data_IF_198037574079
#
_entry.id   IF_198037574079
#
_cell.length_a   1.000
_cell.length_b   1.000
_cell.length_c   1.000
_cell.angle_alpha   90.00
_cell.angle_beta   90.00
_cell.angle_gamma   90.00
#
_symmetry.space_group_name_H-M   'P 1'
#
loop_
_entity.id
_entity.type
_entity.pdbx_description
1 polymer ?
#
# COMPACT_ATOMS: atom_id res chain seq x y z
N UNK A 1 10.10 3.65 32.33
CA UNK A 1 8.68 3.55 32.51
C UNK A 1 7.77 3.56 33.59
N UNK A 2 7.12 3.96 34.22
CA UNK A 2 6.31 3.49 35.44
C UNK A 2 5.57 3.12 35.04
N UNK A 3 5.74 1.88 35.45
CA UNK A 3 4.76 0.44 35.42
C UNK A 3 3.64 0.50 36.23
N UNK A 4 2.45 0.45 36.08
CA UNK A 4 1.44 0.47 36.78
C UNK A 4 1.21 -0.96 36.55
N UNK A 5 1.20 -2.18 37.55
CA UNK A 5 0.78 -3.89 37.34
C UNK A 5 -0.13 -4.07 37.34
N UNK A 6 -1.04 -3.05 37.29
CA UNK A 6 -2.51 -3.13 37.75
C UNK A 6 -3.63 -2.52 36.13
N UNK A 7 -2.64 -2.24 35.25
CA UNK A 7 -3.17 -1.29 33.95
C UNK A 7 -2.96 -2.25 32.79
N UNK A 8 -3.66 -2.54 32.40
CA UNK A 8 -4.13 -3.27 30.45
C UNK A 8 -4.30 -2.14 29.28
N UNK A 9 -2.95 -2.16 28.59
CA UNK A 9 -3.27 -1.31 27.42
C UNK A 9 -3.90 -2.29 26.25
N UNK A 10 -5.11 -1.60 25.78
CA UNK A 10 -5.41 -2.53 24.45
C UNK A 10 -5.12 -1.09 23.32
N UNK A 11 -5.22 -1.98 22.35
CA UNK A 11 -4.80 -1.58 20.65
C UNK A 11 -6.39 -1.42 20.42
N UNK A 12 -6.68 -0.59 20.29
CA UNK A 12 -8.15 0.30 19.57
C UNK A 12 -7.83 0.27 18.35
N UNK A 13 -8.84 -0.04 17.23
CA UNK A 13 -8.50 -0.15 16.07
C UNK A 13 -6.90 -0.31 15.32
N UNK A 14 -6.87 -1.68 15.34
CA UNK A 14 -5.78 -1.63 14.75
C UNK A 14 -5.66 -1.36 12.89
N UNK A 15 -4.76 -1.11 12.48
CA UNK A 15 -4.62 -0.86 11.22
C UNK A 15 -3.75 -2.01 10.55
N UNK A 16 -3.94 -3.29 9.57
CA UNK A 16 -3.37 -4.13 9.10
C UNK A 16 -2.52 -3.76 8.32
N UNK A 17 -1.33 -3.91 8.26
CA UNK A 17 -0.24 -3.96 7.08
C UNK A 17 -0.19 -5.39 6.98
N UNK A 18 -0.35 -6.04 5.78
CA UNK A 18 -0.11 -7.43 5.23
C UNK A 18 1.78 -7.14 4.64
N UNK A 19 2.02 -8.37 4.77
CA UNK A 19 3.27 -8.28 4.60
C UNK A 19 3.31 -10.23 3.62
N UNK A 20 3.90 -10.14 2.57
CA UNK A 20 4.21 -11.62 1.91
C UNK A 20 5.31 -11.53 0.80
N UNK A 21 5.95 -12.38 0.55
CA UNK A 21 7.52 -12.58 -0.49
C UNK A 21 6.67 -13.41 -1.69
N UNK A 22 6.76 -13.07 -2.75
CA UNK A 22 6.63 -14.10 -4.07
C UNK A 22 8.19 -15.13 -3.84
N UNK A 23 7.74 -16.48 -4.09
CA UNK A 23 9.01 -17.58 -3.58
C UNK A 23 9.19 -17.78 -5.64
N UNK A 24 8.17 -17.22 -6.37
CA UNK A 24 8.07 -18.29 -7.85
C UNK A 24 9.47 -17.02 -8.05
N UNK A 25 9.44 -18.36 -9.56
CA UNK A 25 10.21 -17.48 -10.90
C UNK A 25 10.36 -15.71 -11.28
N UNK A 26 10.66 -14.96 -10.62
CA UNK A 26 10.96 -13.42 -11.14
C UNK A 26 11.39 -13.21 -12.52
N UNK A 27 12.51 -13.78 -13.19
CA UNK A 27 13.38 -13.18 -14.34
C UNK A 27 12.43 -12.66 -15.50
N UNK A 28 11.55 -13.69 -16.31
CA UNK A 28 10.82 -12.54 -17.13
C UNK A 28 9.25 -12.01 -16.47
N UNK A 29 9.22 -11.74 -15.79
CA UNK A 29 8.04 -11.10 -15.57
C UNK A 29 9.09 -9.48 -15.04
N UNK A 30 10.24 -9.22 -14.14
CA UNK A 30 11.11 -8.09 -13.91
C UNK A 30 11.49 -7.56 -15.04
N UNK A 31 12.19 -8.54 -16.35
CA UNK A 31 12.61 -8.43 -17.25
C UNK A 31 11.39 -6.99 -17.98
N UNK A 32 9.92 -7.77 -17.81
CA UNK A 32 8.85 -7.30 -18.28
C UNK A 32 8.56 -5.89 -17.61
N UNK A 33 8.87 -5.84 -16.24
CA UNK A 33 8.19 -4.64 -15.59
C UNK A 33 9.47 -3.12 -15.75
N UNK A 34 10.45 -3.98 -16.37
CA UNK A 34 11.57 -3.19 -16.09
C UNK A 34 12.24 -2.60 -17.99
N UNK A 35 11.40 -3.01 -18.71
CA UNK A 35 11.11 -2.89 -20.02
C UNK A 35 10.20 -1.76 -20.43
N UNK A 36 8.93 -1.47 -18.99
CA UNK A 36 7.66 -0.23 -19.42
C UNK A 36 8.04 1.32 -19.10
N UNK A 37 8.05 1.63 -20.05
CA UNK A 37 8.36 3.38 -20.07
C UNK A 37 7.58 3.94 -19.09
N UNK A 38 8.04 4.46 -18.52
CA UNK A 38 7.95 5.98 -17.47
C UNK A 38 7.42 7.59 -18.12
N UNK A 39 6.71 8.09 -17.88
CA UNK A 39 6.66 8.85 -18.26
C UNK A 39 6.27 10.24 -16.68
N UNK A 40 6.73 11.37 -16.84
CA UNK A 40 6.34 11.97 -15.62
C UNK A 40 5.05 12.53 -15.27
N UNK A 41 4.60 12.12 -13.95
CA UNK A 41 3.17 12.10 -13.39
C UNK A 41 2.81 13.40 -12.92
N UNK A 42 2.19 14.13 -12.04
CA UNK A 42 1.69 15.45 -11.21
C UNK A 42 2.72 15.50 -10.85
N UNK A 43 3.07 16.73 -10.65
CA UNK A 43 4.26 17.51 -9.68
C UNK A 43 4.50 17.05 -7.92
N UNK A 44 5.31 16.18 -7.66
CA UNK A 44 5.22 15.59 -6.68
C UNK A 44 4.84 14.12 -6.30
N UNK A 45 4.03 13.56 -7.40
CA UNK A 45 4.77 12.52 -7.46
C UNK A 45 5.32 11.08 -8.48
N UNK A 46 6.69 11.35 -8.90
CA UNK A 46 7.55 10.81 -9.84
C UNK A 46 6.97 10.59 -10.98
N UNK A 47 7.56 9.27 -11.22
CA UNK A 47 7.50 8.60 -12.99
C UNK A 47 5.93 7.75 -12.87
N UNK A 48 5.62 7.38 -13.85
CA UNK A 48 3.97 6.21 -14.05
C UNK A 48 4.12 5.77 -15.03
N UNK A 49 4.03 4.51 -15.62
CA UNK A 49 3.43 3.80 -16.78
C UNK A 49 2.09 4.72 -17.09
N UNK A 50 2.26 4.38 -18.33
CA UNK A 50 0.69 4.54 -19.08
C UNK A 50 -0.07 4.01 -19.35
N UNK A 51 0.25 2.55 -19.44
CA UNK A 51 -0.69 1.20 -19.01
C UNK A 51 -1.14 1.55 -17.21
N UNK A 52 -2.15 1.18 -17.00
CA UNK A 52 -2.96 0.92 -15.56
C UNK A 52 -3.26 -0.29 -15.57
N UNK A 53 -3.08 -1.32 -16.25
CA UNK A 53 -3.60 -2.72 -16.05
C UNK A 53 -2.41 -4.00 -16.32
N UNK A 54 -0.99 -2.95 -15.94
CA UNK A 54 0.20 -4.12 -16.24
C UNK A 54 -0.04 -5.44 -15.42
N UNK A 55 -0.55 -5.82 -14.47
CA UNK A 55 -0.63 -7.17 -13.77
C UNK A 55 -1.43 -8.00 -14.75
N UNK A 56 -2.62 -7.54 -15.83
CA UNK A 56 -3.39 -8.25 -16.76
C UNK A 56 -2.34 -8.87 -17.91
N UNK A 57 -0.84 -8.90 -17.91
CA UNK A 57 0.42 -9.22 -19.17
C UNK A 57 0.26 -10.39 -18.67
N UNK A 58 -0.11 -11.72 -19.71
CA UNK A 58 0.11 -12.96 -19.85
C UNK A 58 1.42 -13.74 -19.09
N UNK A 59 2.26 -12.34 -19.25
CA UNK A 59 3.88 -13.39 -18.53
C UNK A 59 3.82 -12.74 -16.94
N UNK A 60 2.69 -11.58 -16.59
CA UNK A 60 2.47 -11.23 -14.80
C UNK A 60 1.27 -12.78 -14.08
N UNK A 61 1.23 -13.33 -15.00
CA UNK A 61 -0.08 -14.97 -14.89
C UNK A 61 0.34 -15.37 -13.63
N UNK A 62 1.43 -15.79 -13.22
CA UNK A 62 2.02 -16.69 -12.16
C UNK A 62 1.82 -15.37 -10.71
N UNK A 63 2.50 -14.10 -10.80
CA UNK A 63 2.76 -13.39 -10.02
C UNK A 63 0.92 -13.02 -9.91
N UNK A 64 0.27 -12.74 -10.51
CA UNK A 64 -1.14 -12.09 -10.99
C UNK A 64 -2.27 -12.94 -9.91
N UNK A 65 -1.74 -14.42 -9.93
CA UNK A 65 -2.47 -15.35 -9.33
C UNK A 65 -2.09 -15.54 -7.88
N UNK A 66 -0.82 -15.04 -7.42
CA UNK A 66 0.01 -15.08 -6.07
C UNK A 66 -0.66 -13.61 -5.36
N UNK A 67 -0.79 -12.69 -5.83
CA UNK A 67 -1.15 -10.89 -5.58
C UNK A 67 -2.95 -11.13 -5.25
N UNK A 68 -3.80 -11.75 -6.20
CA UNK A 68 -4.98 -12.00 -6.10
C UNK A 68 -5.12 -12.94 -4.86
N UNK A 69 -4.59 -14.01 -4.39
CA UNK A 69 -4.61 -14.89 -3.44
C UNK A 69 -4.54 -14.26 -2.23
N UNK A 70 -3.39 -13.27 -2.31
CA UNK A 70 -3.23 -12.20 -0.91
C UNK A 70 -3.97 -11.21 -0.52
N UNK A 71 -4.52 -10.80 -1.65
CA UNK A 71 -5.71 -9.99 -1.49
C UNK A 71 -6.69 -10.66 -0.94
N UNK A 72 -7.26 -11.32 -1.45
CA UNK A 72 -8.35 -12.57 -0.81
C UNK A 72 -8.20 -13.29 0.54
N UNK A 73 -7.20 -13.12 0.79
CA UNK A 73 -6.45 -13.33 2.02
C UNK A 73 -6.47 -12.39 3.26
N UNK A 74 -6.16 -11.33 2.77
CA UNK A 74 -6.15 -9.90 3.30
C UNK A 74 -7.65 -9.86 3.47
N UNK A 75 -8.46 -9.69 2.00
CA UNK A 75 -9.76 -9.48 2.62
C UNK A 75 -10.62 -9.84 3.57
N UNK A 76 -10.54 -11.66 3.68
CA UNK A 76 -10.99 -12.07 4.23
C UNK A 76 -11.10 -11.97 6.06
N UNK A 77 -9.54 -12.30 6.09
CA UNK A 77 -9.18 -12.06 7.39
C UNK A 77 -8.48 -10.39 8.37
N UNK A 78 -8.26 -9.98 7.37
CA UNK A 78 -8.15 -8.29 7.91
C UNK A 78 -9.13 -7.50 8.07
N UNK A 79 -10.37 -7.48 7.40
CA UNK A 79 -11.50 -7.31 6.57
C UNK A 79 -12.63 -7.22 7.09
N UNK A 80 -12.71 -8.74 7.03
CA UNK A 80 -13.94 -9.39 6.74
C UNK A 80 -15.03 -9.32 5.84
N UNK A 81 -14.51 -9.26 4.50
CA UNK A 81 -14.94 -9.31 3.59
C UNK A 81 -15.12 -10.52 3.14
N UNK A 82 -16.25 -11.01 2.62
CA UNK A 82 -17.74 -12.03 1.98
C UNK A 82 -17.07 -12.32 0.33
N UNK A 83 -16.58 -11.07 -0.05
CA UNK A 83 -16.95 -10.67 -1.47
C UNK A 83 -15.64 -10.95 -2.27
N UNK A 84 -15.68 -11.48 -3.93
CA UNK A 84 -15.01 -11.46 -4.20
C UNK A 84 -14.08 -10.38 -4.61
N UNK A 85 -12.87 -10.37 -5.08
CA UNK A 85 -11.59 -9.67 -5.05
C UNK A 85 -11.72 -9.60 -6.82
N UNK A 86 -11.71 -8.29 -7.19
CA UNK A 86 -10.97 -8.46 -8.69
C UNK A 86 -9.59 -7.08 -8.51
N UNK A 87 -8.95 -7.11 -9.44
CA UNK A 87 -8.11 -6.09 -9.74
C UNK A 87 -9.10 -4.64 -10.52
N UNK A 88 -8.73 -3.65 -9.95
CA UNK A 88 -9.33 -2.61 -10.68
C UNK A 88 -7.99 -1.84 -11.12
N UNK A 89 -6.79 -1.67 -11.16
CA UNK A 89 -5.71 -0.80 -11.88
C UNK A 89 -4.05 -1.46 -11.35
N UNK A 90 -3.49 -1.30 -12.11
CA UNK A 90 -1.97 -2.05 -11.97
C UNK A 90 -1.27 -0.93 -12.68
N UNK A 91 0.17 -0.14 -12.24
CA UNK A 91 0.46 0.61 -12.85
C UNK A 91 2.66 0.27 -12.29
N UNK A 92 3.51 0.95 -12.99
CA UNK A 92 4.92 1.25 -12.09
C UNK A 92 4.62 2.12 -11.81
N UNK A 93 5.45 2.65 -10.91
CA UNK A 93 5.79 3.70 -10.32
C UNK A 93 6.88 3.65 -9.96
N UNK A 94 8.14 5.24 -10.97
CA UNK A 94 9.04 5.39 -10.77
C UNK A 94 9.62 6.34 -10.26
N UNK A 95 10.75 6.38 -9.05
CA UNK A 95 11.35 7.70 -8.26
C UNK A 95 12.94 7.60 -8.45
N UNK A 96 13.06 8.49 -9.53
CA UNK A 96 14.76 9.36 -10.24
C UNK A 96 14.77 9.18 -8.31
N UNK A 97 16.28 9.78 -8.86
CA UNK A 97 17.16 10.02 -7.52
C UNK A 97 16.38 11.71 -6.99
N UNK A 98 16.31 11.49 -5.70
CA UNK A 98 15.41 13.02 -5.14
C UNK A 98 14.07 12.89 -4.90
N UNK A 99 13.66 12.50 -6.34
CA UNK A 99 12.43 12.68 -6.30
C UNK A 99 11.59 11.70 -5.21
N UNK A 100 10.61 12.29 -4.56
CA UNK A 100 8.91 11.31 -3.78
C UNK A 100 8.13 11.01 -4.32
N UNK A 101 7.44 10.67 -3.47
CA UNK A 101 6.33 10.53 -3.63
C UNK A 101 5.16 11.02 -2.82
N UNK A 102 4.65 11.99 -2.98
CA UNK A 102 3.30 12.49 -1.40
C UNK A 102 2.70 11.83 -0.81
N UNK A 103 2.52 11.95 0.17
CA UNK A 103 1.48 11.00 1.18
C UNK A 103 0.10 11.37 0.46
N UNK A 104 -0.53 10.49 -0.39
CA UNK A 104 -1.78 10.12 -0.83
C UNK A 104 -2.58 8.69 -0.28
N UNK A 105 -3.77 9.08 -0.47
CA UNK A 105 -4.99 7.32 -0.58
C UNK A 105 -5.42 6.84 -1.64
N UNK A 106 -5.74 6.44 -1.86
CA UNK A 106 -6.40 5.52 -3.06
C UNK A 106 -8.04 5.34 -3.21
N UNK A 107 -8.38 6.60 -4.03
CA UNK A 107 -10.05 6.54 -4.32
C UNK A 107 -10.38 5.71 -5.08
N UNK A 108 -11.85 5.37 -5.26
CA UNK A 108 -12.28 4.23 -5.78
C UNK A 108 -11.51 3.04 -6.05
N UNK A 109 -11.52 2.78 -4.66
CA UNK A 109 -10.79 0.90 -4.56
C UNK A 109 -10.83 0.57 -3.00
N UNK A 110 -10.81 -0.75 -2.77
CA UNK A 110 -10.28 -1.00 -1.38
C UNK A 110 -9.29 -1.41 -0.42
N UNK A 111 -8.76 -2.05 -1.25
CA UNK A 111 -7.24 -2.42 -1.07
C UNK A 111 -6.27 -2.09 -2.02
N UNK A 112 -5.12 -1.37 -1.44
CA UNK A 112 -4.55 -1.32 -2.49
C UNK A 112 -2.79 -2.00 -1.74
N UNK A 113 -2.26 -2.37 -3.10
CA UNK A 113 -1.01 -2.96 -2.66
C UNK A 113 0.15 -2.30 -3.76
N UNK A 114 1.32 -3.21 -3.06
CA UNK A 114 2.55 -2.56 -3.90
C UNK A 114 3.74 -3.59 -3.63
N UNK A 115 4.10 -4.62 -5.49
CA UNK A 115 4.73 -4.88 -5.40
C UNK A 115 6.41 -5.14 -5.78
N UNK A 116 7.50 -5.26 -5.01
CA UNK A 116 8.87 -4.64 -4.97
C UNK A 116 10.07 -5.78 -6.22
N UNK A 117 9.64 -5.30 -7.08
CA UNK A 117 10.39 -6.08 -7.87
C UNK A 117 11.87 -6.09 -8.03
N UNK A 118 12.61 -4.64 -7.73
CA UNK A 118 13.57 -3.97 -8.44
C UNK A 118 14.19 -3.69 -7.06
N UNK A 119 13.82 -3.60 -5.70
CA UNK A 119 14.37 -3.31 -4.47
C UNK A 119 15.40 -4.00 -4.44
N UNK A 120 16.31 -3.33 -3.46
CA UNK A 120 17.73 -3.78 -2.88
C UNK A 120 17.39 -2.68 -1.43
N UNK A 121 18.95 -3.13 -0.67
CA UNK A 121 19.37 -2.41 0.64
C UNK A 121 19.64 -0.86 0.43
N UNK A 122 19.02 -0.47 1.10
CA UNK A 122 19.54 1.34 1.18
C UNK A 122 18.07 2.39 0.36
N UNK A 123 17.13 1.13 0.03
CA UNK A 123 16.24 2.25 -1.10
C UNK A 123 15.20 2.57 -0.18
N UNK A 124 14.81 3.61 -0.96
CA UNK A 124 13.18 4.35 0.48
C UNK A 124 12.80 3.50 0.92
N UNK A 125 12.23 3.54 2.01
CA UNK A 125 10.84 2.68 2.38
C UNK A 125 9.57 3.27 2.04
N UNK A 126 8.24 2.74 2.20
CA UNK A 126 6.89 2.94 1.83
C UNK A 126 6.67 3.50 3.69
N UNK A 127 6.40 5.22 3.70
CA UNK A 127 5.72 5.65 4.61
C UNK A 127 4.25 5.39 4.71
N UNK A 128 3.94 4.82 6.22
CA UNK A 128 2.32 5.13 6.28
C UNK A 128 2.10 6.43 7.29
N UNK A 129 1.61 7.29 7.13
CA UNK A 129 1.06 8.60 8.46
C UNK A 129 -0.67 8.49 8.22
N UNK A 130 -0.76 8.73 9.99
CA UNK A 130 -2.28 9.12 10.43
C UNK A 130 -2.49 10.34 9.44
N UNK A 131 -4.02 10.24 8.82
CA UNK A 131 -4.55 11.40 8.82
C UNK A 131 -4.90 12.63 9.61
N UNK A 132 -5.18 11.78 10.91
CA UNK A 132 -5.48 13.11 11.55
C UNK A 132 -4.13 12.93 12.69
N UNK A 133 -3.32 14.02 13.12
CA UNK A 133 -2.62 14.04 14.35
C UNK A 133 -3.30 13.73 15.49
N UNK A 134 -3.02 13.47 16.58
CA UNK A 134 -3.83 12.78 17.52
C UNK A 134 -4.02 14.08 18.19
N UNK A 135 -5.21 14.48 18.96
CA UNK A 135 -5.57 15.55 19.63
C UNK A 135 -4.55 15.91 20.32
N UNK A 136 -3.45 15.56 21.27
CA UNK A 136 -2.64 15.99 21.88
C UNK A 136 -1.22 16.95 21.02
N UNK A 137 -1.07 16.53 20.12
CA UNK A 137 -0.65 17.21 18.83
C UNK A 137 -1.02 18.55 17.78
N UNK A 138 -2.35 18.56 17.77
CA UNK A 138 -3.01 19.31 17.37
C UNK A 138 -3.63 20.78 17.68
N UNK A 139 -3.34 20.56 19.10
CA UNK A 139 -3.80 22.07 19.89
C UNK A 139 -2.27 22.13 20.65
N UNK A 140 -1.68 21.58 21.40
CA UNK A 140 -0.38 21.74 22.28
C UNK A 140 0.98 20.60 21.40
N UNK A 141 2.25 21.19 21.77
CA UNK A 141 2.74 20.73 20.84
C UNK A 141 4.03 19.82 22.71
N UNK A 142 3.14 18.84 23.37
CA UNK A 142 4.15 18.29 24.49
C UNK A 142 5.19 18.08 24.07
N UNK A 143 6.14 18.01 25.09
CA UNK A 143 7.77 17.57 24.77
C UNK A 143 7.80 16.27 24.83
N UNK A 144 7.94 15.14 23.38
CA UNK A 144 7.99 13.92 23.40
C UNK A 144 9.20 13.16 24.41
N UNK A 145 9.35 12.10 24.60
CA UNK A 145 10.31 11.08 24.88
C UNK A 145 11.66 11.08 24.22
N UNK A 146 12.64 11.01 23.97
CA UNK A 146 13.64 10.87 22.91
C UNK A 146 13.53 9.32 22.55
N UNK A 147 12.70 8.46 22.41
CA UNK A 147 12.68 7.49 22.45
C UNK A 147 11.06 7.02 21.94
N UNK A 148 10.42 7.77 21.79
CA UNK A 148 8.82 7.88 21.57
C UNK A 148 8.45 7.32 20.24
N UNK A 149 9.49 6.83 19.51
CA UNK A 149 9.40 6.28 17.87
C UNK A 149 9.17 4.92 18.30
N UNK A 150 9.37 4.15 19.37
CA UNK A 150 9.42 2.87 19.68
C UNK A 150 8.10 2.37 20.77
N UNK A 151 7.55 4.04 20.71
CA UNK A 151 5.96 3.60 21.12
C UNK A 151 5.10 3.59 20.37
N UNK A 152 4.38 2.43 19.67
CA UNK A 152 3.13 2.07 18.55
C UNK A 152 2.24 3.09 18.63
N UNK A 153 1.65 3.50 20.43
CA UNK A 153 0.66 4.85 20.10
C UNK A 153 1.24 5.89 19.91
N UNK A 154 2.11 6.61 20.05
CA UNK A 154 2.77 7.91 19.94
C UNK A 154 3.13 7.67 18.24
N UNK A 155 3.18 6.94 17.77
CA UNK A 155 3.95 6.83 16.29
C UNK A 155 2.99 7.88 15.37
N UNK A 156 2.77 8.90 14.51
CA UNK A 156 2.47 9.04 13.43
C UNK A 156 2.84 8.54 12.14
N UNK A 157 3.55 8.57 11.86
CA UNK A 157 4.02 7.49 11.11
C UNK A 157 5.12 6.56 11.50
N UNK A 158 4.56 4.88 10.28
CA UNK A 158 5.27 3.92 10.59
C UNK A 158 6.21 3.88 8.78
N UNK A 159 7.52 3.77 9.03
CA UNK A 159 8.11 3.14 7.59
C UNK A 159 8.46 1.38 7.77
N UNK A 160 8.27 1.05 6.49
CA UNK A 160 8.71 -0.32 6.09
C UNK A 160 9.12 -0.61 4.82
N UNK A 161 10.63 -0.90 4.84
CA UNK A 161 11.52 -0.90 4.60
C UNK A 161 11.41 -2.44 3.87
N UNK A 162 11.08 -2.19 2.22
CA UNK A 162 10.43 -3.24 1.68
C UNK A 162 11.96 -4.18 0.68
N UNK A 163 11.49 -5.64 1.10
CA UNK A 163 12.62 -6.51 0.39
C UNK A 163 12.40 -7.08 -1.19
N UNK A 164 13.16 -7.91 -1.83
CA UNK A 164 13.07 -7.64 -3.01
C UNK A 164 11.76 -8.91 -3.13
N UNK A 165 11.08 -8.68 -3.76
CA UNK A 165 10.09 -9.34 -4.21
C UNK A 165 8.65 -9.45 -2.93
N UNK A 166 8.84 -8.83 -1.73
CA UNK A 166 8.01 -8.38 -0.71
C UNK A 166 6.94 -7.61 -1.91
N UNK A 167 5.38 -8.26 -1.61
CA UNK A 167 4.14 -7.50 -1.31
C UNK A 167 3.51 -6.85 -0.39
N UNK A 168 3.23 -6.32 -0.71
CA UNK A 168 2.94 -5.26 0.62
C UNK A 168 1.01 -4.92 0.22
N UNK A 169 0.18 -5.37 1.47
CA UNK A 169 -1.08 -5.22 1.19
C UNK A 169 -1.89 -4.39 2.31
N UNK A 170 -2.45 -3.09 1.89
CA UNK A 170 -3.09 -2.19 3.11
C UNK A 170 -4.79 -1.67 2.80
N UNK A 171 -5.21 -1.19 3.41
CA UNK A 171 -6.30 -0.64 3.46
C UNK A 171 -6.14 0.38 2.25
N UNK A 172 -7.17 0.68 0.91
CA UNK A 172 -6.65 2.17 0.17
C UNK A 172 -6.63 3.18 0.78
N UNK A 173 -7.58 3.39 1.74
CA UNK A 173 -7.89 4.79 2.76
C UNK A 173 -6.81 5.30 3.42
N UNK A 174 -5.63 4.45 3.48
CA UNK A 174 -4.15 4.64 4.20
C UNK A 174 -3.57 5.85 3.61
N UNK A 175 -3.30 6.42 4.42
CA UNK A 175 -2.06 7.86 4.01
C UNK A 175 -0.97 6.94 3.74
N UNK A 176 -0.36 7.06 2.41
CA UNK A 176 1.01 6.65 2.53
C UNK A 176 1.98 7.40 1.69
N UNK A 177 3.01 7.71 1.54
CA UNK A 177 3.86 7.87 0.33
C UNK A 177 5.79 7.29 0.58
N UNK A 178 6.42 7.88 -0.55
CA UNK A 178 7.72 7.22 -0.74
C UNK A 178 8.55 8.58 0.17
N UNK A 179 9.02 8.55 0.85
CA UNK A 179 10.79 9.42 1.04
C UNK A 179 11.71 9.77 -0.21
N UNK A 180 12.35 10.82 -0.65
CA UNK A 180 13.19 11.04 -1.69
C UNK A 180 13.92 9.82 -2.02
N UNK A 181 14.30 9.15 -3.15
CA UNK A 181 15.01 8.31 -3.76
C UNK A 181 16.55 8.95 -3.11
N UNK A 182 17.92 7.75 -2.27
CA UNK A 182 18.86 8.84 -2.28
C UNK A 182 19.73 8.21 -3.16
N UNK A 183 19.25 7.07 -4.26
CA UNK A 183 19.75 6.59 -5.08
C UNK A 183 20.20 6.92 -6.17
N UNK A 184 21.36 6.86 -7.25
CA UNK A 184 21.03 7.19 -8.61
C UNK A 184 19.77 6.76 -9.54
N UNK A 185 20.16 5.49 -9.49
CA UNK A 185 19.18 4.20 -10.28
C UNK A 185 17.77 4.77 -9.34
N UNK A 186 16.66 4.54 -10.65
CA UNK A 186 15.29 4.49 -10.70
C UNK A 186 14.73 3.53 -9.94
N UNK A 187 13.94 3.82 -8.77
CA UNK A 187 13.46 2.72 -7.93
C UNK A 187 12.12 2.84 -8.43
N UNK A 188 11.97 1.41 -8.62
CA UNK A 188 10.51 1.37 -9.39
C UNK A 188 9.64 -0.01 -8.44
N UNK A 189 8.35 0.12 -8.34
CA UNK A 189 7.79 -0.73 -8.32
C UNK A 189 6.38 -0.97 -9.06
N UNK A 190 5.47 -1.82 -8.81
CA UNK A 190 4.26 -2.52 -8.88
C UNK A 190 3.40 -2.08 -8.30
N UNK A 191 2.54 -0.97 -8.45
CA UNK A 191 1.09 -0.87 -7.54
C UNK A 191 -0.04 -1.72 -8.09
N UNK A 192 -0.64 -2.11 -7.37
CA UNK A 192 -2.55 -2.92 -7.53
C UNK A 192 -3.14 -2.25 -6.75
N UNK A 193 -4.10 -1.98 -7.76
CA UNK A 193 -5.46 -1.65 -6.99
C UNK A 193 -6.09 -2.80 -6.97
N UNK A 194 -7.35 -3.61 -5.61
CA UNK A 194 -8.49 -4.47 -5.58
C UNK A 194 -9.81 -3.57 -5.38
N UNK A 195 -10.82 -4.34 -5.56
CA UNK A 195 -12.09 -3.93 -5.56
C UNK A 195 -13.01 -5.04 -5.11
N UNK A 196 -14.14 -5.31 -4.58
CA UNK A 196 -15.28 -6.23 -4.50
C UNK A 196 -16.11 -6.21 -5.92
N UNK A 197 -16.18 -7.49 -6.24
CA UNK A 197 -16.45 -7.81 -7.68
C UNK A 197 -18.22 -7.79 -7.47
N UNK A 198 -19.28 -7.04 -8.47
CA UNK A 198 -20.66 -7.23 -8.25
C UNK A 198 -21.15 -6.29 -7.43
N UNK A 199 -21.69 -6.29 -6.25
CA UNK A 199 -22.67 -5.50 -5.82
C UNK A 199 -21.70 -5.22 -4.32
N UNK A 200 -22.14 -3.64 -3.92
CA UNK A 200 -21.47 -3.29 -2.26
C UNK A 200 -22.79 -3.03 -1.53
N UNK A 201 -22.90 -3.16 -0.25
CA UNK A 201 -23.82 -2.79 0.52
C UNK A 201 -25.17 -3.63 0.38
N UNK A 202 -26.35 -3.22 1.31
CA UNK A 202 -27.00 -4.17 1.02
C UNK A 202 -28.46 -2.74 0.77
N UNK A 203 -29.64 -3.96 0.00
CA UNK A 203 -31.16 -3.16 0.52
C UNK A 203 -31.35 -2.36 1.73
N UNK A 204 -31.75 -3.36 2.49
CA UNK A 204 -32.37 -2.81 3.69
C UNK A 204 -31.43 -1.38 4.45
N UNK A 205 -30.46 -1.45 4.09
CA UNK A 205 -29.72 -0.10 4.22
C UNK A 205 -29.62 0.80 3.42
N UNK A 206 -30.30 0.57 2.83
CA UNK A 206 -30.17 1.54 1.51
C UNK A 206 -29.18 1.88 0.60
N UNK A 207 -28.20 1.38 0.97
CA UNK A 207 -26.60 1.31 0.70
C UNK A 207 -26.26 0.67 -0.16
N UNK A 208 -27.26 -0.23 -1.43
CA UNK A 208 -26.83 -1.10 -2.30
C UNK A 208 -26.02 -0.08 -3.73
N UNK A 209 -24.78 -0.42 -4.34
CA UNK A 209 -24.18 -0.17 -4.68
C UNK A 209 -24.13 -1.37 -6.07
N UNK A 210 -24.74 -1.59 -7.42
CA UNK A 210 -24.51 -2.72 -8.35
C UNK A 210 -23.72 -2.21 -9.37
N UNK A 211 -22.30 -2.35 -9.63
CA UNK A 211 -21.57 -2.22 -10.70
C UNK A 211 -22.46 -2.64 -11.80
N UNK A 212 -23.04 -3.31 -12.05
CA UNK A 212 -23.97 -4.17 -13.36
C UNK A 212 -24.80 -3.13 -14.12
N UNK A 213 -25.70 -2.27 -12.96
CA UNK A 213 -26.41 -2.02 -13.45
C UNK A 213 -25.97 -0.33 -13.92
N UNK A 214 -24.89 0.03 -14.52
CA UNK A 214 -24.12 1.07 -14.76
C UNK A 214 -23.26 0.95 -16.30
N UNK A 215 -23.03 -0.30 -16.51
CA UNK A 215 -22.28 -0.48 -17.54
C UNK A 215 -23.35 -1.78 -18.98
#
# INVERSE_FOLDING_TARGET
MVNNPKADLYQMFPIPLYVTTYEGDTTEIVKYLNSIELHEHNPGYGMISKDSYIIDNPICKPLAQFVHKSMTDYAINCMALDEEIVFSQSWISGKAQHASHKAHSHPNTIIASVFYFDTEEGDSPICFSKEVRSINRSYLEPTLRKDYQNNIFAQDEVYYYPKKNDLIIFPSWLMHGVPPNPKPKIRKALGINAMTKGKLGDRETISELDYKRYV
#
